data_IF_961313376402
#
_entry.id   IF_961313376402
#
_cell.length_a   1.000
_cell.length_b   1.000
_cell.length_c   1.000
_cell.angle_alpha   90.00
_cell.angle_beta   90.00
_cell.angle_gamma   90.00
#
_symmetry.space_group_name_H-M   'P 1'
#
loop_
_entity.id
_entity.type
_entity.pdbx_description
1 polymer ?
#
# COMPACT_ATOMS: atom_id res chain seq x y z
N UNK A 1 5.85 -11.68 17.34
CA UNK A 1 5.91 -11.52 15.66
C UNK A 1 7.26 -11.38 14.85
N UNK A 2 7.38 -12.09 13.81
CA UNK A 2 8.48 -11.54 13.18
C UNK A 2 8.32 -11.32 11.68
N UNK A 3 9.06 -10.06 11.48
CA UNK A 3 8.92 -9.57 9.87
C UNK A 3 9.46 -10.57 8.78
N UNK A 4 9.40 -10.87 7.96
CA UNK A 4 10.08 -11.74 6.95
C UNK A 4 10.91 -11.11 5.95
N UNK A 5 10.06 -10.25 5.11
CA UNK A 5 9.94 -9.43 3.98
C UNK A 5 9.56 -7.59 3.88
N UNK A 6 10.74 -6.66 3.34
CA UNK A 6 10.29 -4.98 2.92
C UNK A 6 10.35 -5.51 1.39
N UNK A 7 8.87 -4.71 0.83
CA UNK A 7 8.99 -4.26 -0.55
C UNK A 7 8.55 -2.73 -0.69
N UNK A 8 9.67 -1.91 -1.54
CA UNK A 8 9.22 -0.77 -1.38
C UNK A 8 9.21 -0.36 -2.82
N UNK A 9 8.70 0.96 -2.77
CA UNK A 9 8.54 1.28 -4.03
C UNK A 9 9.41 2.14 -4.35
N UNK A 10 10.17 2.13 -5.84
CA UNK A 10 10.72 2.66 -6.58
C UNK A 10 11.04 4.14 -6.00
N UNK A 11 10.01 4.68 -6.30
CA UNK A 11 10.26 6.20 -5.62
C UNK A 11 11.03 6.93 -4.82
N UNK A 12 11.62 7.90 -4.35
CA UNK A 12 12.71 8.24 -3.60
C UNK A 12 11.90 8.57 -2.46
N UNK A 13 10.85 9.03 -2.30
CA UNK A 13 10.31 8.97 -0.74
C UNK A 13 9.37 7.62 -0.04
N UNK A 14 9.51 6.72 -0.79
CA UNK A 14 9.15 5.75 0.06
C UNK A 14 10.95 4.88 -0.02
N UNK A 15 11.53 4.98 -1.09
CA UNK A 15 12.74 3.95 -0.62
C UNK A 15 13.57 5.04 0.73
N UNK A 16 14.14 6.14 0.92
CA UNK A 16 14.05 6.70 2.06
C UNK A 16 13.78 6.41 3.35
N UNK A 17 12.07 6.35 2.99
CA UNK A 17 11.08 5.79 4.27
C UNK A 17 11.70 4.87 4.49
N UNK A 18 11.87 3.70 3.65
CA UNK A 18 11.67 1.74 3.67
C UNK A 18 13.31 2.20 4.28
N UNK A 19 14.59 2.54 4.19
CA UNK A 19 15.92 2.79 4.53
C UNK A 19 15.69 3.06 6.15
N UNK A 20 14.67 3.89 6.54
CA UNK A 20 14.70 4.06 7.72
C UNK A 20 14.41 3.22 8.91
N UNK A 21 13.35 2.59 8.07
CA UNK A 21 12.59 1.55 9.41
C UNK A 21 13.50 0.29 8.87
N UNK A 22 14.40 0.02 7.87
CA UNK A 22 15.22 -0.74 8.02
C UNK A 22 16.27 -0.64 8.99
N UNK A 23 16.98 0.44 9.34
CA UNK A 23 17.56 1.11 10.40
C UNK A 23 17.21 0.00 11.62
N UNK A 24 15.84 -0.10 12.21
CA UNK A 24 15.15 -0.40 13.56
C UNK A 24 14.71 -2.25 12.77
N UNK A 25 14.92 -2.41 11.80
CA UNK A 25 14.91 -4.02 11.30
C UNK A 25 15.54 -4.47 10.48
N UNK A 26 16.78 -4.40 10.69
CA UNK A 26 18.60 -4.46 9.92
C UNK A 26 18.14 -6.18 9.04
N UNK A 27 17.43 -7.05 10.09
CA UNK A 27 17.55 -8.37 9.38
C UNK A 27 16.48 -8.72 8.55
N UNK A 28 15.72 -7.94 7.99
CA UNK A 28 14.30 -8.10 6.96
C UNK A 28 15.31 -8.19 5.91
N UNK A 29 14.81 -9.13 4.70
CA UNK A 29 15.25 -9.14 3.42
C UNK A 29 14.37 -7.67 2.78
N UNK A 30 15.22 -7.43 1.91
CA UNK A 30 14.46 -6.62 1.16
C UNK A 30 14.29 -6.16 -0.41
N UNK A 31 13.55 -5.98 -1.40
CA UNK A 31 13.44 -6.17 -2.13
C UNK A 31 12.52 -5.02 -2.97
N UNK A 32 12.47 -3.69 -4.13
CA UNK A 32 12.10 -2.92 -5.10
C UNK A 32 11.05 -3.13 -5.59
N UNK A 33 10.18 -2.59 -6.10
CA UNK A 33 9.22 -2.93 -7.12
C UNK A 33 8.37 -1.65 -7.60
N UNK A 34 8.14 -1.25 -9.25
CA UNK A 34 7.93 -0.59 -9.49
C UNK A 34 6.42 -0.68 -9.86
N UNK A 35 5.76 -2.10 -9.99
CA UNK A 35 4.46 -1.47 -9.97
C UNK A 35 3.44 -0.92 -8.71
N UNK A 36 4.30 -0.84 -7.51
CA UNK A 36 3.78 -0.14 -6.43
C UNK A 36 4.17 1.55 -6.58
N UNK A 37 4.89 2.30 -7.43
CA UNK A 37 4.57 3.46 -7.27
C UNK A 37 3.11 4.29 -7.93
N UNK A 38 3.39 5.57 -7.51
CA UNK A 38 2.00 5.76 -6.97
C UNK A 38 1.37 6.48 -8.60
N UNK A 39 0.13 6.15 -8.42
CA UNK A 39 -0.76 6.81 -9.75
C UNK A 39 -2.34 6.94 -9.15
N UNK A 40 -3.01 6.76 -10.26
CA UNK A 40 -4.48 7.29 -10.07
C UNK A 40 -5.00 5.95 -10.38
N UNK A 41 -5.57 5.30 -9.62
CA UNK A 41 -6.06 3.77 -9.85
C UNK A 41 -7.61 3.68 -10.82
N UNK A 42 -8.32 4.76 -10.59
CA UNK A 42 -9.70 4.54 -11.45
C UNK A 42 -10.39 6.54 -10.73
N UNK A 43 -11.11 6.70 -12.07
CA UNK A 43 -11.92 7.94 -11.63
C UNK A 43 -12.79 7.68 -10.19
N UNK A 44 -12.54 8.89 -9.61
CA UNK A 44 -13.35 9.14 -8.48
C UNK A 44 -14.59 9.19 -8.53
N UNK A 45 -15.59 8.72 -7.62
CA UNK A 45 -17.31 9.13 -7.34
C UNK A 45 -17.01 9.80 -6.11
N UNK A 46 -17.40 10.73 -5.69
CA UNK A 46 -17.24 12.41 -6.36
C UNK A 46 -16.35 12.31 -7.23
N UNK A 47 -16.26 13.39 -8.27
CA UNK A 47 -15.19 13.96 -8.97
C UNK A 47 -14.86 15.08 -7.78
N UNK A 48 -13.10 15.48 -8.01
CA UNK A 48 -12.89 16.41 -7.41
C UNK A 48 -12.00 17.87 -8.35
N UNK A 49 -12.42 18.76 -8.09
CA UNK A 49 -12.15 19.97 -8.94
C UNK A 49 -10.51 19.89 -9.43
N UNK A 50 -9.68 20.05 -8.38
CA UNK A 50 -8.37 20.69 -7.98
C UNK A 50 -7.67 19.41 -8.74
N UNK A 51 -7.73 18.20 -9.21
CA UNK A 51 -7.13 17.09 -9.45
C UNK A 51 -7.75 15.93 -10.51
N UNK A 52 -7.58 16.31 -11.84
CA UNK A 52 -7.84 16.00 -12.87
C UNK A 52 -7.36 14.99 -13.97
N UNK A 53 -6.44 14.05 -13.72
CA UNK A 53 -5.73 13.45 -14.84
C UNK A 53 -6.14 13.04 -16.12
N UNK A 54 -5.90 12.92 -17.11
CA UNK A 54 -6.27 12.29 -18.39
C UNK A 54 -6.54 11.26 -18.33
N UNK A 55 -7.70 10.77 -18.57
CA UNK A 55 -8.47 9.40 -18.97
C UNK A 55 -7.39 8.28 -19.24
N UNK A 56 -6.83 8.94 -20.19
CA UNK A 56 -5.71 7.52 -20.21
C UNK A 56 -4.27 7.49 -19.43
N UNK A 57 -3.96 8.01 -18.37
CA UNK A 57 -3.62 7.55 -17.41
C UNK A 57 -4.12 6.90 -16.20
N UNK A 58 -5.44 6.77 -16.39
CA UNK A 58 -5.84 5.73 -15.30
C UNK A 58 -6.12 4.15 -15.85
N UNK A 59 -6.07 4.52 -17.12
CA UNK A 59 -6.04 2.97 -18.12
C UNK A 59 -4.71 2.38 -17.53
N UNK A 60 -3.49 2.98 -17.74
CA UNK A 60 -2.58 2.67 -17.59
C UNK A 60 -2.04 2.21 -16.28
N UNK A 61 -2.11 3.02 -15.20
CA UNK A 61 -1.86 3.27 -14.23
C UNK A 61 -3.23 2.47 -13.20
N UNK A 62 -3.97 1.87 -13.13
CA UNK A 62 -4.96 1.20 -12.88
C UNK A 62 -4.70 -0.57 -13.61
N UNK A 63 -4.24 -0.46 -14.70
CA UNK A 63 -3.54 -1.60 -15.06
C UNK A 63 -2.30 -2.05 -13.94
N UNK A 64 -1.54 -1.25 -14.02
CA UNK A 64 -0.57 -1.03 -13.35
C UNK A 64 -0.40 -1.51 -11.72
N UNK A 65 -1.25 -0.77 -10.94
CA UNK A 65 -1.62 -1.32 -9.68
C UNK A 65 -2.50 -2.12 -9.59
N UNK A 66 -3.61 -2.86 -10.11
CA UNK A 66 -3.88 -3.99 -10.72
C UNK A 66 -3.12 -5.03 -10.24
N UNK A 67 -1.87 -4.91 -11.63
CA UNK A 67 -1.34 -6.10 -11.36
C UNK A 67 -0.20 -6.45 -10.10
N UNK A 68 0.32 -5.07 -9.08
CA UNK A 68 0.53 -4.50 -7.62
C UNK A 68 -0.14 -5.85 -7.13
N UNK A 69 -1.21 -5.72 -6.96
CA UNK A 69 -2.55 -6.07 -5.76
C UNK A 69 -2.18 -7.67 -6.68
N UNK A 70 -2.06 -8.14 -7.34
CA UNK A 70 -1.96 -9.33 -7.80
C UNK A 70 -0.85 -10.04 -7.30
N UNK A 71 0.22 -8.87 -7.69
CA UNK A 71 1.21 -10.10 -7.52
C UNK A 71 1.83 -9.84 -5.94
N UNK A 72 1.24 -9.26 -4.77
CA UNK A 72 1.68 -8.59 -3.14
C UNK A 72 0.53 -9.21 -2.49
N UNK A 73 -0.93 -9.22 -3.05
CA UNK A 73 -2.11 -9.44 -1.81
C UNK A 73 -2.52 -10.67 -2.39
N UNK A 74 -1.78 -12.14 -2.24
CA UNK A 74 -2.61 -12.82 -2.84
C UNK A 74 -2.34 -14.02 -1.21
N UNK A 75 -3.15 -15.01 -1.50
CA UNK A 75 -3.22 -16.09 -0.83
C UNK A 75 -1.59 -16.89 -0.85
N UNK A 76 -1.46 -17.52 0.16
CA UNK A 76 -0.14 -18.21 0.59
C UNK A 76 0.15 -19.38 -0.45
N UNK A 77 1.08 -19.48 -0.64
CA UNK A 77 1.34 -20.79 -1.21
C UNK A 77 1.11 -22.31 -0.73
N UNK A 78 0.58 -23.23 -1.09
CA UNK A 78 0.64 -24.85 -0.33
C UNK A 78 1.61 -24.72 0.32
N UNK A 79 2.94 -24.60 -0.07
CA UNK A 79 4.43 -24.98 0.19
C UNK A 79 4.36 -24.04 1.66
N UNK A 80 3.72 -22.90 1.94
CA UNK A 80 4.15 -22.38 3.49
C UNK A 80 3.62 -22.96 4.55
N UNK A 81 4.31 -22.93 5.42
CA UNK A 81 3.41 -24.23 6.75
C UNK A 81 3.43 -23.09 7.76
N UNK A 82 3.80 -21.80 7.76
CA UNK A 82 4.06 -20.42 9.13
C UNK A 82 3.59 -19.36 8.21
N UNK A 83 3.01 -18.72 9.19
CA UNK A 83 2.05 -17.38 9.17
C UNK A 83 3.64 -16.32 8.61
N UNK A 84 3.10 -15.63 7.83
CA UNK A 84 4.67 -14.52 7.51
C UNK A 84 3.70 -13.35 7.40
N UNK A 85 4.58 -12.35 7.25
CA UNK A 85 4.50 -10.65 7.89
C UNK A 85 5.17 -9.95 7.06
N UNK A 86 4.58 -9.47 6.27
CA UNK A 86 5.18 -8.47 5.03
C UNK A 86 4.78 -7.17 5.06
N UNK A 87 6.31 -6.35 5.00
CA UNK A 87 5.99 -4.68 5.05
C UNK A 87 6.02 -4.20 3.70
N UNK A 88 4.82 -3.49 3.07
CA UNK A 88 4.91 -2.55 1.60
C UNK A 88 5.17 -1.15 2.38
N UNK A 89 6.14 -0.82 1.44
CA UNK A 89 5.84 1.06 1.29
C UNK A 89 6.15 1.60 0.04
N UNK A 90 4.91 1.80 0.68
CA UNK A 90 4.52 2.77 -0.55
C UNK A 90 3.34 3.77 -0.80
N UNK A 91 2.26 4.26 -1.27
CA UNK A 91 1.75 5.37 -1.82
C UNK A 91 0.10 5.18 -1.47
N UNK A 92 -0.61 6.11 -1.16
CA UNK A 92 -1.87 6.47 -0.79
C UNK A 92 -2.93 5.58 -1.36
N UNK A 93 -2.99 5.97 -2.95
CA UNK A 93 -3.34 5.62 -4.08
C UNK A 93 -3.32 3.64 -3.92
N UNK A 94 -2.53 3.77 -3.99
CA UNK A 94 -2.22 2.11 -4.02
C UNK A 94 -2.53 1.44 -2.78
N UNK A 95 -2.79 1.97 -1.42
CA UNK A 95 -3.36 1.29 -0.74
C UNK A 95 -4.35 1.29 -0.88
N UNK A 96 -5.38 2.18 -1.18
CA UNK A 96 -6.80 2.45 -1.45
C UNK A 96 -7.21 1.65 -2.36
N UNK A 97 -6.65 1.09 -3.55
CA UNK A 97 -7.03 0.00 -4.36
C UNK A 97 -7.41 -1.49 -3.82
N UNK A 98 -7.51 -1.58 -2.78
CA UNK A 98 -7.97 -2.87 -1.85
C UNK A 98 -9.36 -3.85 -2.28
N UNK A 99 -9.97 -4.07 -3.16
CA UNK A 99 -11.24 -4.32 -3.46
C UNK A 99 -12.20 -3.91 -3.19
N UNK A 100 -12.19 -2.60 -2.42
CA UNK A 100 -13.16 -1.92 -2.52
C UNK A 100 -13.56 -1.40 -3.91
N UNK A 101 -15.12 -0.72 -3.97
CA UNK A 101 -15.46 0.03 -5.67
C UNK A 101 -14.46 1.15 -5.87
N UNK A 102 -13.67 0.88 -7.01
CA UNK A 102 -12.49 1.58 -7.86
C UNK A 102 -12.69 3.12 -7.76
N UNK A 103 -13.81 3.35 -7.51
CA UNK A 103 -14.50 5.22 -7.52
C UNK A 103 -14.30 5.77 -5.89
N UNK A 104 -14.66 4.87 -5.22
CA UNK A 104 -14.60 5.22 -3.90
C UNK A 104 -13.40 5.34 -3.05
N UNK A 105 -12.14 5.46 -3.77
CA UNK A 105 -10.49 5.80 -3.06
C UNK A 105 -10.37 6.77 -2.73
N UNK A 106 -10.74 8.17 -3.24
CA UNK A 106 -10.51 9.10 -2.71
C UNK A 106 -11.53 9.37 -1.35
N UNK A 107 -12.41 8.29 -0.84
CA UNK A 107 -13.21 9.22 0.48
C UNK A 107 -12.05 8.68 1.63
N UNK A 108 -10.73 7.90 1.69
CA UNK A 108 -10.03 7.49 2.30
C UNK A 108 -8.97 8.30 2.50
N UNK A 109 -9.18 9.45 3.99
CA UNK A 109 -7.82 9.99 3.82
C UNK A 109 -6.93 8.87 4.60
N UNK A 110 -5.49 8.93 4.19
CA UNK A 110 -4.69 8.29 4.84
C UNK A 110 -3.33 9.14 5.08
N UNK A 111 -2.68 9.45 6.40
CA UNK A 111 -1.66 10.57 6.87
C UNK A 111 -0.32 9.53 6.95
N UNK A 112 1.00 10.53 6.36
CA UNK A 112 2.07 9.94 6.15
C UNK A 112 2.79 9.40 6.88
N UNK A 113 3.56 8.28 6.81
CA UNK A 113 3.76 7.21 7.75
C UNK A 113 2.45 6.21 8.09
N UNK A 114 1.61 6.21 7.97
CA UNK A 114 0.24 5.61 8.58
C UNK A 114 0.59 4.00 8.22
N UNK A 115 -0.04 3.42 9.05
CA UNK A 115 0.23 1.62 9.01
C UNK A 115 -1.46 1.87 8.69
N UNK A 116 -1.24 0.89 7.46
CA UNK A 116 -2.66 -0.03 7.30
C UNK A 116 -2.25 -1.85 7.28
N UNK A 117 -3.02 -2.32 7.99
CA UNK A 117 -3.08 -3.43 8.21
C UNK A 117 -3.99 -4.53 7.61
N UNK A 118 -3.74 -5.47 6.54
CA UNK A 118 -4.26 -6.81 6.19
C UNK A 118 -3.82 -7.68 6.39
N UNK A 119 -4.91 -8.98 6.86
CA UNK A 119 -5.06 -10.21 7.05
C UNK A 119 -5.71 -11.33 5.91
N UNK A 120 -4.75 -12.02 5.26
CA UNK A 120 -5.15 -12.78 4.31
C UNK A 120 -4.95 -14.24 4.27
N UNK A 121 -6.28 -15.02 4.68
CA UNK A 121 -6.28 -16.01 5.43
C UNK A 121 -5.90 -17.62 4.56
N UNK A 122 -5.40 -18.61 4.66
CA UNK A 122 -5.61 -19.43 3.69
C UNK A 122 -6.76 -20.11 3.19
N UNK A 123 -8.15 -19.63 3.65
CA UNK A 123 -9.37 -19.71 2.89
C UNK A 123 -9.32 -18.88 1.89
N UNK A 124 -8.73 -17.58 1.62
CA UNK A 124 -8.50 -16.75 0.49
C UNK A 124 -9.53 -15.26 0.94
N UNK A 125 -10.19 -15.47 2.55
CA UNK A 125 -10.76 -14.66 3.18
C UNK A 125 -9.64 -13.48 3.69
N UNK A 126 -10.05 -12.07 2.98
CA UNK A 126 -8.98 -10.89 3.26
C UNK A 126 -10.15 -10.34 4.39
N UNK A 127 -9.55 -9.48 5.71
CA UNK A 127 -9.50 -8.79 6.50
C UNK A 127 -8.84 -7.58 6.54
N UNK A 128 -9.50 -6.19 6.77
CA UNK A 128 -8.72 -5.25 6.66
C UNK A 128 -9.20 -4.76 8.86
N UNK A 129 -7.86 -5.05 9.44
CA UNK A 129 -7.56 -4.78 10.81
C UNK A 129 -7.46 -2.92 10.68
N UNK A 130 -7.04 -2.94 10.21
CA UNK A 130 -6.52 -1.22 10.37
C UNK A 130 -6.15 -0.61 8.90
N UNK A 131 -6.73 0.56 9.09
CA UNK A 131 -6.76 1.52 8.15
C UNK A 131 -5.78 2.99 8.04
N UNK A 132 -5.21 3.42 7.54
CA UNK A 132 -4.46 5.13 7.89
C UNK A 132 -3.83 5.28 9.65
N UNK A 133 -3.05 3.89 10.25
CA UNK A 133 -3.34 4.18 11.55
C UNK A 133 -1.81 5.52 11.82
N UNK A 134 -2.11 6.43 12.46
CA UNK A 134 -1.28 7.37 12.66
C UNK A 134 -0.90 7.16 14.47
N UNK A 135 -1.76 6.44 15.28
CA UNK A 135 -1.90 7.06 16.59
C UNK A 135 0.15 7.06 17.40
N UNK A 136 0.48 6.30 16.66
CA UNK A 136 2.18 6.34 16.82
C UNK A 136 3.08 7.56 16.51
N UNK A 137 2.50 8.51 16.10
CA UNK A 137 3.23 9.91 15.91
C UNK A 137 2.27 10.53 16.95
N UNK A 138 3.62 11.54 17.64
CA UNK A 138 3.00 12.63 18.12
C UNK A 138 1.92 13.66 17.67
N UNK A 139 1.04 14.13 18.01
CA UNK A 139 -0.04 15.23 17.30
C UNK A 139 0.64 16.36 16.48
N UNK A 140 1.75 16.69 16.66
CA UNK A 140 2.59 17.68 16.03
C UNK A 140 3.16 17.28 14.94
N UNK A 141 3.92 16.17 14.65
CA UNK A 141 3.96 15.37 13.55
C UNK A 141 3.18 14.53 12.34
N UNK A 142 1.78 14.61 12.80
CA UNK A 142 1.04 14.17 11.73
C UNK A 142 1.04 15.24 10.39
N UNK A 143 1.05 14.56 9.34
CA UNK A 143 0.67 15.27 7.92
C UNK A 143 -0.14 14.15 6.91
N UNK A 144 -0.90 14.91 5.63
CA UNK A 144 -1.15 14.33 5.04
C UNK A 144 -1.13 14.28 3.29
N UNK A 145 -0.32 15.12 3.36
CA UNK A 145 0.51 16.27 1.84
C UNK A 145 1.73 15.47 1.68
#
# INVERSE_FOLDING_TARGET
>A
MKFDHLVMSTMTRATETAEIILEHLPFLKRSSCSLIEEGPPYPPVPPVDHWKPQYSEFFAEGSRIESAFRRHIHRAPPTQKEDSYEIIVCHANVIRALQFPPEGWLRMSLGNCSISWLVIRPSGRVSLRSLGDIGHLPPSKVSFT
#
